data_IF_236152345610
#
_entry.id   IF_236152345610
#
_cell.length_a   1.000
_cell.length_b   1.000
_cell.length_c   1.000
_cell.angle_alpha   90.00
_cell.angle_beta   90.00
_cell.angle_gamma   90.00
#
_symmetry.space_group_name_H-M   'P 1'
#
loop_
_entity.id
_entity.type
_entity.pdbx_description
1 polymer ?
#
# COMPACT_ATOMS: atom_id res chain seq x y z
N UNK A 1 -20.90 -17.33 -15.15
CA UNK A 1 -19.87 -16.60 -15.04
C UNK A 1 -18.36 -17.42 -15.07
N UNK A 2 -17.62 -17.13 -16.13
CA UNK A 2 -16.91 -17.95 -16.30
C UNK A 2 -15.69 -18.35 -16.06
N UNK A 3 -14.87 -19.15 -15.29
CA UNK A 3 -13.64 -19.77 -14.30
C UNK A 3 -12.92 -20.31 -15.47
N UNK A 4 -12.62 -18.91 -15.90
CA UNK A 4 -11.25 -19.53 -17.07
C UNK A 4 -9.88 -19.52 -16.42
N UNK A 5 -9.06 -20.26 -16.13
CA UNK A 5 -7.91 -20.32 -15.21
C UNK A 5 -7.17 -19.30 -16.04
N UNK A 6 -7.53 -18.88 -17.49
CA UNK A 6 -5.83 -18.26 -18.22
C UNK A 6 -6.64 -16.94 -17.81
N UNK A 7 -7.94 -16.46 -17.36
CA UNK A 7 -7.99 -14.71 -17.27
C UNK A 7 -8.04 -14.45 -15.88
N UNK A 8 -8.08 -15.53 -14.71
CA UNK A 8 -7.76 -15.35 -13.54
C UNK A 8 -6.27 -15.48 -13.02
N UNK A 9 -4.91 -15.97 -14.02
CA UNK A 9 -3.74 -15.85 -14.33
C UNK A 9 -3.43 -14.02 -14.64
N UNK A 10 -3.91 -13.93 -15.73
CA UNK A 10 -3.92 -12.79 -16.27
C UNK A 10 -4.49 -11.14 -15.18
N UNK A 11 -5.73 -11.55 -14.82
CA UNK A 11 -5.79 -11.00 -13.76
C UNK A 11 -4.91 -11.00 -12.41
N UNK A 12 -4.00 -11.79 -12.10
CA UNK A 12 -3.34 -11.52 -10.66
C UNK A 12 -2.14 -10.92 -11.80
N UNK A 13 -2.06 -11.18 -12.62
CA UNK A 13 -0.57 -10.72 -13.12
C UNK A 13 -0.75 -9.10 -13.30
N UNK A 14 -1.71 -8.85 -14.00
CA UNK A 14 -2.10 -7.16 -13.85
C UNK A 14 -2.61 -6.44 -12.51
N UNK A 15 -2.63 -7.20 -11.55
CA UNK A 15 -2.88 -6.69 -10.27
C UNK A 15 -1.47 -6.37 -9.67
N UNK A 16 -1.15 -7.43 -9.47
CA UNK A 16 0.66 -7.17 -9.03
C UNK A 16 1.34 -6.24 -10.06
N UNK A 17 1.34 -6.34 -11.18
CA UNK A 17 1.88 -4.71 -11.97
C UNK A 17 1.44 -3.26 -11.15
N UNK A 18 -0.22 -3.58 -11.22
CA UNK A 18 -0.66 -2.54 -10.58
C UNK A 18 -0.45 -2.31 -9.48
N UNK A 19 0.03 -3.16 -8.58
CA UNK A 19 0.59 -3.01 -7.12
C UNK A 19 2.32 -2.56 -7.23
N UNK A 20 2.82 -3.62 -7.68
CA UNK A 20 4.23 -2.95 -8.51
C UNK A 20 4.96 -1.31 -8.74
N UNK A 21 3.67 -0.66 -9.14
CA UNK A 21 3.67 0.51 -10.01
C UNK A 21 3.81 1.81 -8.44
N UNK A 22 2.76 1.98 -7.65
CA UNK A 22 3.00 2.69 -6.76
C UNK A 22 3.75 2.15 -5.52
N UNK A 23 4.65 0.77 -5.67
CA UNK A 23 5.49 0.66 -4.68
C UNK A 23 6.75 1.28 -5.05
N UNK A 24 7.33 0.93 -6.55
CA UNK A 24 8.24 1.59 -7.34
C UNK A 24 8.51 3.12 -7.09
N UNK A 25 7.24 3.82 -7.65
CA UNK A 25 7.21 5.11 -7.31
C UNK A 25 7.32 6.26 -5.89
N UNK A 26 6.83 5.33 -4.98
CA UNK A 26 6.80 5.78 -3.63
C UNK A 26 8.46 5.49 -3.23
N UNK A 27 8.90 4.40 -3.29
CA UNK A 27 10.39 4.00 -2.85
C UNK A 27 11.38 4.88 -3.59
N UNK A 28 11.24 5.09 -4.55
CA UNK A 28 12.35 5.68 -5.86
C UNK A 28 11.85 7.25 -6.07
N UNK A 29 10.62 7.15 -6.61
CA UNK A 29 10.67 8.60 -7.02
C UNK A 29 10.43 9.65 -6.26
N UNK A 30 9.44 9.23 -4.96
CA UNK A 30 8.85 10.09 -4.01
C UNK A 30 10.25 10.46 -3.26
N UNK A 31 10.84 9.51 -2.92
CA UNK A 31 12.10 9.75 -2.10
C UNK A 31 13.26 10.74 -2.45
N UNK A 32 13.51 10.28 -4.04
CA UNK A 32 14.36 10.90 -4.45
C UNK A 32 14.36 12.89 -4.69
N UNK A 33 12.58 12.61 -5.12
CA UNK A 33 12.09 14.28 -4.97
C UNK A 33 11.88 14.78 -3.94
N UNK A 34 12.07 14.37 -2.79
CA UNK A 34 12.02 14.58 -1.24
C UNK A 34 13.17 14.77 -1.09
N UNK A 35 14.62 14.54 -1.21
CA UNK A 35 15.78 14.64 -0.80
C UNK A 35 16.34 15.93 -2.11
N UNK A 36 15.72 15.84 -3.03
CA UNK A 36 16.31 17.05 -3.95
C UNK A 36 15.61 18.44 -3.08
N UNK A 37 14.61 18.26 -2.54
CA UNK A 37 13.66 18.99 -2.14
C UNK A 37 14.59 19.90 -0.45
N UNK A 38 15.84 19.10 -0.24
CA UNK A 38 16.19 19.50 1.19
C UNK A 38 16.26 18.81 2.29
N UNK A 39 14.78 17.55 1.97
CA UNK A 39 14.74 17.10 3.08
C UNK A 39 15.45 16.03 3.92
N UNK A 40 16.25 16.13 5.17
CA UNK A 40 17.18 15.22 5.93
C UNK A 40 17.25 13.95 5.78
N UNK A 41 18.40 13.02 4.98
CA UNK A 41 18.33 11.92 5.17
C UNK A 41 17.74 11.11 6.28
N UNK A 42 17.96 11.03 7.37
CA UNK A 42 17.24 11.13 8.66
C UNK A 42 15.51 10.95 8.51
N UNK A 43 14.93 11.87 8.00
CA UNK A 43 13.48 11.90 7.78
C UNK A 43 13.10 10.83 6.64
N UNK A 44 13.70 11.02 5.65
CA UNK A 44 13.75 9.97 4.50
C UNK A 44 14.35 8.32 4.94
N UNK A 45 15.14 8.30 5.65
CA UNK A 45 15.20 7.01 6.35
C UNK A 45 13.92 6.44 7.12
N UNK A 46 13.52 7.17 8.13
CA UNK A 46 12.07 7.09 8.79
C UNK A 46 10.99 7.10 7.90
N UNK A 47 10.96 7.70 6.80
CA UNK A 47 9.67 7.57 5.55
C UNK A 47 9.76 6.12 5.36
N UNK A 48 10.83 5.56 4.71
CA UNK A 48 11.77 4.66 4.49
C UNK A 48 11.17 3.29 5.48
N UNK A 49 11.51 3.35 6.98
CA UNK A 49 11.44 2.57 7.33
C UNK A 49 9.79 2.45 7.99
N UNK A 50 9.30 3.32 8.02
CA UNK A 50 7.75 3.33 8.64
C UNK A 50 7.16 2.49 7.38
N UNK A 51 7.09 3.03 6.01
CA UNK A 51 6.43 1.81 4.81
C UNK A 51 7.12 0.86 4.87
N UNK A 52 8.04 -0.10 5.17
CA UNK A 52 8.55 -1.39 4.88
C UNK A 52 7.83 -1.86 6.64
N UNK A 53 8.04 -1.04 7.68
CA UNK A 53 7.68 -1.88 9.29
C UNK A 53 5.91 -2.56 8.93
N UNK A 54 5.19 -2.08 8.08
CA UNK A 54 4.15 -3.23 7.52
C UNK A 54 4.23 -4.64 7.73
N UNK A 55 5.27 -4.73 6.54
CA UNK A 55 5.78 -6.08 6.11
C UNK A 55 5.89 -6.61 7.27
N UNK A 56 6.56 -6.38 7.88
CA UNK A 56 7.15 -7.55 9.09
C UNK A 56 5.77 -7.83 10.05
N UNK A 57 4.87 -6.84 9.80
CA UNK A 57 3.33 -7.44 10.85
C UNK A 57 2.44 -8.01 10.07
N UNK A 58 2.54 -8.58 8.60
CA UNK A 58 2.09 -8.93 7.74
C UNK A 58 1.73 -10.29 7.89
N UNK A 59 2.79 -11.07 8.95
CA UNK A 59 2.23 -12.33 9.22
C UNK A 59 1.02 -12.57 10.62
N UNK A 60 0.55 -11.44 11.34
CA UNK A 60 -0.55 -10.98 11.97
C UNK A 60 -1.58 -11.16 11.18
N UNK A 61 -1.82 -10.93 10.30
CA UNK A 61 -3.04 -11.21 8.93
C UNK A 61 -3.40 -12.28 8.62
N UNK A 62 -2.77 -13.18 8.88
CA UNK A 62 -2.96 -14.57 8.41
C UNK A 62 -4.58 -15.46 9.82
N UNK A 63 -4.01 -14.94 10.75
CA UNK A 63 -5.04 -15.46 11.39
C UNK A 63 -6.13 -14.67 11.62
N UNK A 64 -6.22 -12.99 11.45
CA UNK A 64 -7.58 -12.19 11.63
C UNK A 64 -7.97 -12.66 10.07
N UNK A 65 -7.26 -12.81 8.94
CA UNK A 65 -8.52 -13.03 7.37
C UNK A 65 -8.74 -14.61 8.01
N UNK A 66 -8.35 -15.74 8.68
CA UNK A 66 -8.81 -16.77 8.90
C UNK A 66 -9.45 -17.06 9.72
N UNK A 67 -9.60 -16.14 10.73
CA UNK A 67 -11.09 -15.84 11.44
C UNK A 67 -12.55 -14.90 10.90
N UNK A 68 -12.13 -13.85 10.60
CA UNK A 68 -13.02 -13.41 9.90
C UNK A 68 -13.54 -13.70 8.31
N UNK A 69 -14.20 -14.72 8.57
CA UNK A 69 -14.91 -14.98 7.02
C UNK A 69 -16.26 -14.90 6.44
N UNK A 70 -16.43 -14.12 5.41
CA UNK A 70 -17.91 -13.31 5.17
C UNK A 70 -18.43 -14.64 3.89
N UNK A 71 -19.32 -15.50 4.74
CA UNK A 71 -19.62 -16.61 3.66
C UNK A 71 -20.40 -16.15 2.21
N UNK A 72 -21.21 -14.62 2.61
CA UNK A 72 -21.60 -14.45 1.56
C UNK A 72 -20.93 -13.86 0.34
N UNK A 73 -19.69 -13.57 0.58
CA UNK A 73 -18.61 -13.18 -0.47
C UNK A 73 -17.42 -13.42 -0.82
N UNK A 74 -17.50 -15.21 -0.57
CA UNK A 74 -16.36 -16.02 -0.72
C UNK A 74 -14.90 -15.61 0.20
N UNK A 75 -14.19 -16.62 0.70
CA UNK A 75 -13.53 -16.49 1.38
C UNK A 75 -12.21 -15.87 1.69
N UNK A 76 -11.33 -14.87 0.71
CA UNK A 76 -10.99 -13.92 -0.14
C UNK A 76 -11.10 -12.98 -0.60
N UNK A 77 -12.22 -12.56 -1.03
CA UNK A 77 -12.62 -11.62 -2.26
C UNK A 77 -12.81 -10.33 -0.99
N UNK A 78 -13.66 -10.45 -0.32
CA UNK A 78 -14.19 -9.19 0.52
C UNK A 78 -12.68 -8.74 1.38
N UNK A 79 -11.82 -8.73 1.79
CA UNK A 79 -10.32 -8.71 1.80
C UNK A 79 -9.48 -8.36 0.88
N UNK A 80 -9.24 -8.93 -0.33
CA UNK A 80 -8.79 -7.68 -1.47
C UNK A 80 -9.44 -6.88 -1.28
N UNK A 81 -10.44 -6.61 -1.98
CA UNK A 81 -11.44 -5.15 -2.19
C UNK A 81 -11.37 -4.18 -0.89
N UNK A 82 -11.03 -4.82 0.57
CA UNK A 82 -11.10 -3.86 1.45
C UNK A 82 -9.69 -3.12 1.04
N UNK A 83 -8.09 -4.11 0.86
CA UNK A 83 -7.38 -3.80 0.86
C UNK A 83 -7.43 -2.48 -0.45
N UNK A 84 -7.59 -3.10 -1.39
CA UNK A 84 -8.08 -2.47 -2.55
C UNK A 84 -8.29 -0.94 -2.51
N UNK A 85 -9.51 -1.00 -1.91
CA UNK A 85 -10.20 0.27 -1.68
C UNK A 85 -9.45 1.39 -0.78
N UNK A 86 -8.70 0.45 0.38
CA UNK A 86 -8.16 1.25 1.32
C UNK A 86 -6.49 1.70 1.00
N UNK A 87 -6.18 0.96 0.10
CA UNK A 87 -5.02 1.53 -1.08
C UNK A 87 -5.26 2.93 -1.56
N UNK A 88 -6.74 2.82 -2.02
CA UNK A 88 -7.18 3.80 -3.25
C UNK A 88 -7.70 5.05 -2.49
N UNK A 89 -8.08 4.92 -1.68
CA UNK A 89 -8.60 6.29 -0.63
C UNK A 89 -6.97 6.79 0.26
N UNK A 90 -6.06 6.02 0.81
CA UNK A 90 -4.74 6.73 1.15
C UNK A 90 -4.36 6.92 0.07
N UNK A 91 -3.86 6.83 -1.24
CA UNK A 91 -3.39 7.74 -2.01
C UNK A 91 -4.30 8.71 -2.61
N UNK A 92 -5.57 8.77 -2.17
CA UNK A 92 -6.49 9.88 -2.33
C UNK A 92 -6.26 10.87 -1.78
N UNK A 93 -6.14 10.55 -0.13
CA UNK A 93 -5.58 11.36 0.69
C UNK A 93 -4.32 12.46 0.87
N UNK A 94 -3.24 11.33 0.20
CA UNK A 94 -2.12 11.98 -0.24
C UNK A 94 -2.38 13.47 -0.88
N UNK A 95 -3.24 13.40 -1.94
CA UNK A 95 -3.04 14.48 -2.64
C UNK A 95 -4.35 16.12 -2.06
N UNK A 96 -4.57 15.57 -0.55
CA UNK A 96 -4.95 16.38 -0.12
C UNK A 96 -4.34 17.27 1.02
N UNK A 97 -2.74 16.85 1.44
CA UNK A 97 -1.64 17.41 2.15
C UNK A 97 -0.87 18.39 1.51
N UNK A 98 -1.40 19.71 2.16
CA UNK A 98 -0.67 20.85 1.55
C UNK A 98 0.99 20.47 2.16
N UNK A 99 1.72 20.95 0.73
CA UNK A 99 3.60 20.90 1.27
C UNK A 99 4.09 19.95 1.89
N UNK A 100 4.28 18.53 1.02
CA UNK A 100 5.40 17.56 1.59
C UNK A 100 6.49 17.42 1.99
N UNK A 101 7.07 18.42 2.15
CA UNK A 101 8.13 18.82 2.41
C UNK A 101 8.27 19.13 3.64
N UNK A 102 7.13 19.76 4.39
CA UNK A 102 7.28 20.39 5.77
C UNK A 102 6.51 19.07 6.48
N UNK A 103 5.63 18.66 5.89
CA UNK A 103 4.81 17.26 6.34
C UNK A 103 5.10 15.68 6.31
N UNK A 104 6.52 15.64 6.34
CA UNK A 104 7.23 14.37 6.20
C UNK A 104 6.82 13.27 6.98
N UNK A 105 6.55 13.12 8.52
CA UNK A 105 5.86 12.51 9.26
C UNK A 105 4.67 12.37 9.23
N UNK A 106 3.63 13.22 8.43
CA UNK A 106 2.38 13.07 8.28
C UNK A 106 2.41 11.71 6.69
N UNK A 107 3.27 12.09 6.29
CA UNK A 107 3.85 11.33 4.71
C UNK A 107 4.37 10.07 5.25
N UNK A 108 4.88 9.84 6.05
CA UNK A 108 5.32 8.80 6.54
C UNK A 108 4.22 7.27 7.26
N UNK A 109 3.44 8.12 7.88
CA UNK A 109 2.15 7.25 8.64
C UNK A 109 1.15 7.08 7.27
N UNK A 110 0.95 8.16 6.69
CA UNK A 110 0.20 7.39 5.45
C UNK A 110 0.48 6.35 4.65
N UNK A 111 1.68 6.47 4.57
CA UNK A 111 2.61 5.47 3.82
C UNK A 111 2.56 4.13 4.89
N UNK A 112 2.82 4.20 6.39
CA UNK A 112 2.65 3.07 6.75
C UNK A 112 1.40 2.46 6.82
N UNK A 113 -0.13 3.12 6.96
CA UNK A 113 -1.21 2.80 6.77
C UNK A 113 -1.36 2.46 5.69
N UNK A 114 -1.01 2.94 4.24
CA UNK A 114 -1.36 2.32 2.81
C UNK A 114 -0.46 0.59 2.91
N UNK A 115 0.72 0.63 3.49
CA UNK A 115 1.34 -0.61 3.67
C UNK A 115 0.58 -1.80 4.39
N UNK A 116 -0.63 -1.35 5.06
CA UNK A 116 -0.81 -1.91 6.18
C UNK A 116 -2.29 -3.03 4.79
N UNK A 117 -2.49 -2.50 4.37
CA UNK A 117 -3.43 -2.74 3.34
C UNK A 117 -2.68 -3.53 1.95
#
# INVERSE_FOLDING_TARGET
MTDSYRARVITLCALYVAQGIPWGFITVTFVTFLAARGVSAGELALLLTLGTLPWSVKFLWGPVIDRYQIPAYGRRRPWILLAQTGMMLMLGAMLFVPDPTNNVRTIAIMFLVYNIF
#
